data_IF_811462671806
#
_entry.id   IF_811462671806
#
_cell.length_a   1.000
_cell.length_b   1.000
_cell.length_c   1.000
_cell.angle_alpha   90.00
_cell.angle_beta   90.00
_cell.angle_gamma   90.00
#
_symmetry.space_group_name_H-M   'P 1'
#
loop_
_entity.id
_entity.type
_entity.pdbx_description
1 polymer ?
#
# COMPACT_ATOMS: atom_id res chain seq x y z
N UNK A 1 24.05 -4.43 9.12
CA UNK A 1 24.47 -3.30 8.59
C UNK A 1 23.18 -3.08 7.43
N UNK A 2 22.24 -2.48 7.42
CA UNK A 2 21.24 -2.32 6.99
C UNK A 2 21.04 -1.13 6.22
N UNK A 3 20.98 -0.76 4.97
CA UNK A 3 20.96 -0.05 4.54
C UNK A 3 19.77 0.93 4.71
N UNK A 4 19.91 2.68 4.90
CA UNK A 4 18.88 3.45 4.93
C UNK A 4 18.57 4.60 3.66
N UNK A 5 17.05 3.96 3.12
CA UNK A 5 16.84 5.24 2.30
C UNK A 5 15.92 5.74 2.96
N UNK A 6 16.38 7.47 2.80
CA UNK A 6 15.85 8.65 3.27
C UNK A 6 14.77 9.14 2.02
N UNK A 7 13.54 9.20 2.13
CA UNK A 7 12.51 10.20 1.50
C UNK A 7 12.35 11.49 2.15
N UNK A 8 12.81 12.11 1.82
CA UNK A 8 12.56 13.73 2.23
C UNK A 8 11.15 14.03 1.74
N UNK A 9 9.91 14.59 2.44
CA UNK A 9 8.84 15.45 2.32
C UNK A 9 8.89 16.06 3.51
N UNK A 10 8.82 17.62 3.20
CA UNK A 10 8.32 18.41 3.86
C UNK A 10 7.08 18.69 4.58
N UNK A 11 7.05 19.01 5.46
CA UNK A 11 5.64 19.29 6.20
C UNK A 11 6.00 21.05 7.23
N UNK A 12 4.89 21.78 6.95
CA UNK A 12 4.35 22.76 7.25
C UNK A 12 4.92 23.82 8.84
N UNK A 13 5.57 22.82 10.07
CA UNK A 13 5.45 23.18 10.66
C UNK A 13 7.40 22.89 11.47
N UNK A 14 8.12 23.56 11.26
CA UNK A 14 9.75 22.85 11.33
C UNK A 14 10.59 22.17 12.42
N UNK A 15 9.64 21.46 12.61
CA UNK A 15 10.04 19.78 13.59
C UNK A 15 10.23 18.27 12.41
N UNK A 16 11.66 18.39 12.47
CA UNK A 16 11.49 16.87 12.02
C UNK A 16 11.37 15.66 12.95
N UNK A 17 9.93 15.66 13.02
CA UNK A 17 9.25 14.82 13.74
C UNK A 17 10.19 12.98 13.15
N UNK A 18 10.81 12.78 13.89
CA UNK A 18 11.46 11.06 13.21
C UNK A 18 10.28 10.09 14.05
N UNK A 19 9.64 9.86 12.93
CA UNK A 19 8.32 8.66 12.94
C UNK A 19 9.85 7.50 12.79
N UNK A 20 9.93 7.31 13.73
CA UNK A 20 10.91 5.53 13.68
C UNK A 20 9.47 4.36 13.79
N UNK A 21 9.56 3.87 12.78
CA UNK A 21 8.71 3.11 11.78
C UNK A 21 9.82 1.91 12.31
N UNK A 22 9.58 0.92 13.53
CA UNK A 22 10.09 -0.07 13.90
C UNK A 22 9.38 -1.30 12.87
N UNK A 23 10.18 -1.39 12.05
CA UNK A 23 9.79 -2.77 10.73
C UNK A 23 10.03 -4.00 11.97
N UNK A 24 10.42 -4.04 13.24
CA UNK A 24 10.56 -5.02 13.85
C UNK A 24 9.60 -6.63 13.71
N UNK A 25 8.12 -6.22 13.44
CA UNK A 25 7.00 -7.14 13.28
C UNK A 25 7.17 -7.22 12.00
N UNK A 26 7.71 -7.17 10.62
CA UNK A 26 8.44 -7.37 9.21
C UNK A 26 9.42 -7.89 8.97
N UNK A 27 10.39 -8.48 9.56
CA UNK A 27 11.01 -9.75 9.66
C UNK A 27 11.15 -11.19 10.10
N UNK A 28 10.15 -11.92 10.63
CA UNK A 28 9.79 -12.62 11.48
C UNK A 28 9.86 -14.26 10.28
N UNK A 29 9.54 -15.08 10.30
CA UNK A 29 9.66 -16.22 9.58
C UNK A 29 8.15 -16.76 9.42
N UNK A 30 7.18 -16.52 10.58
CA UNK A 30 5.79 -16.80 10.62
C UNK A 30 5.05 -15.66 9.05
N UNK A 31 5.70 -15.05 8.84
CA UNK A 31 4.98 -13.92 8.08
C UNK A 31 4.61 -14.45 6.69
N UNK A 32 4.73 -15.49 6.16
CA UNK A 32 4.62 -16.08 4.18
C UNK A 32 3.20 -16.71 4.59
N UNK A 33 2.90 -17.24 6.21
CA UNK A 33 1.72 -17.90 6.07
C UNK A 33 0.59 -17.17 6.41
N UNK A 34 0.81 -15.51 7.43
CA UNK A 34 -0.33 -14.58 7.27
C UNK A 34 -0.10 -14.00 6.01
N UNK A 35 0.89 -13.70 5.37
CA UNK A 35 0.48 -12.68 4.13
C UNK A 35 -0.49 -13.45 2.81
N UNK A 36 -0.18 -14.75 3.16
CA UNK A 36 -1.24 -15.57 2.32
C UNK A 36 -2.65 -16.08 2.47
N UNK A 37 -2.70 -16.07 4.14
CA UNK A 37 -3.95 -15.68 4.69
C UNK A 37 -4.60 -14.44 4.43
N UNK A 38 -3.77 -13.16 4.35
CA UNK A 38 -4.34 -11.74 4.10
C UNK A 38 -4.92 -11.51 2.70
N UNK A 39 -4.45 -12.58 1.69
CA UNK A 39 -4.61 -12.44 0.32
C UNK A 39 -5.81 -13.30 0.15
N UNK A 40 -5.82 -14.37 1.10
CA UNK A 40 -7.55 -15.27 1.13
C UNK A 40 -8.53 -14.49 1.25
N UNK A 41 -8.40 -14.03 2.57
CA UNK A 41 -9.46 -13.40 2.89
C UNK A 41 -9.53 -12.02 1.82
N UNK A 42 -9.08 -11.07 1.61
CA UNK A 42 -9.06 -10.00 0.73
C UNK A 42 -9.69 -10.72 -0.85
N UNK A 43 -9.49 -11.92 -1.02
CA UNK A 43 -9.91 -12.30 -2.15
C UNK A 43 -11.56 -13.04 -1.40
N UNK A 44 -11.57 -13.04 -0.87
CA UNK A 44 -12.89 -13.77 -0.56
C UNK A 44 -13.80 -12.50 -0.48
N UNK A 45 -13.43 -11.47 0.47
CA UNK A 45 -13.84 -10.11 0.35
C UNK A 45 -14.27 -9.22 -1.11
N UNK A 46 -13.67 -9.54 -2.37
CA UNK A 46 -13.87 -9.34 -3.38
C UNK A 46 -14.85 -10.02 -4.20
N UNK A 47 -14.83 -11.73 -3.79
CA UNK A 47 -15.89 -12.59 -4.39
C UNK A 47 -17.11 -12.28 -4.11
N UNK A 48 -17.44 -11.58 -2.66
CA UNK A 48 -18.98 -11.99 -1.94
C UNK A 48 -19.24 -10.38 -2.81
N UNK A 49 -18.36 -9.56 -3.41
CA UNK A 49 -19.02 -8.42 -3.95
C UNK A 49 -19.35 -8.70 -5.64
N UNK A 50 -18.73 -9.44 -6.35
CA UNK A 50 -19.04 -9.24 -8.08
C UNK A 50 -18.61 -10.53 -8.49
N UNK A 51 -18.30 -12.03 -7.67
CA UNK A 51 -18.30 -13.05 -8.26
C UNK A 51 -16.76 -13.95 -8.49
N UNK A 52 -16.43 -14.43 -8.82
CA UNK A 52 -15.18 -14.92 -8.87
C UNK A 52 -14.06 -14.31 -9.55
N UNK A 53 -13.04 -14.68 -8.95
CA UNK A 53 -11.76 -13.76 -9.15
C UNK A 53 -10.71 -14.77 -9.82
N UNK A 54 -10.09 -13.99 -11.03
CA UNK A 54 -9.99 -14.05 -12.26
C UNK A 54 -8.31 -14.27 -11.75
N UNK A 55 -7.17 -14.95 -12.58
CA UNK A 55 -5.69 -14.76 -12.48
C UNK A 55 -5.40 -13.51 -12.52
N UNK A 56 -6.04 -12.50 -13.57
CA UNK A 56 -5.47 -11.17 -13.69
C UNK A 56 -5.71 -10.59 -12.66
N UNK A 57 -6.70 -10.50 -11.83
CA UNK A 57 -7.58 -9.79 -10.88
C UNK A 57 -6.39 -10.33 -8.96
N UNK A 58 -5.75 -11.31 -9.30
CA UNK A 58 -5.24 -12.22 -8.31
C UNK A 58 -3.86 -10.67 -8.24
N UNK A 59 -3.21 -10.48 -9.17
CA UNK A 59 -2.23 -9.40 -9.40
C UNK A 59 -2.52 -8.19 -8.14
N UNK A 60 -3.65 -7.78 -8.58
CA UNK A 60 -4.10 -7.10 -7.72
C UNK A 60 -4.22 -7.35 -6.16
N UNK A 61 -4.91 -8.12 -5.69
CA UNK A 61 -5.00 -8.36 -4.25
C UNK A 61 -3.45 -8.36 -4.22
N UNK A 62 -2.71 -8.95 -4.49
CA UNK A 62 -1.35 -9.08 -4.13
C UNK A 62 -1.11 -7.42 -3.48
N UNK A 63 -1.09 -6.56 -4.84
CA UNK A 63 -0.94 -5.17 -4.08
C UNK A 63 -1.51 -4.69 -3.29
N UNK A 64 -2.77 -5.08 -3.22
CA UNK A 64 -3.34 -4.57 -1.87
C UNK A 64 -3.00 -5.01 -0.79
N UNK A 65 -2.74 -6.22 -0.58
CA UNK A 65 -2.17 -6.56 0.44
C UNK A 65 -0.50 -6.47 0.57
N UNK A 66 0.49 -6.14 0.05
CA UNK A 66 1.67 -5.16 0.25
C UNK A 66 1.43 -4.31 0.37
N UNK A 67 0.51 -3.42 0.07
CA UNK A 67 0.25 -1.82 0.72
C UNK A 67 -0.36 -2.19 2.28
N UNK A 68 -1.03 -3.14 2.47
CA UNK A 68 -1.63 -2.99 3.90
C UNK A 68 -0.66 -3.40 4.70
N UNK A 69 0.45 -4.29 4.13
CA UNK A 69 1.73 -4.65 4.57
C UNK A 69 2.81 -3.87 5.40
N UNK A 70 2.98 -2.81 4.22
CA UNK A 70 4.22 -1.61 4.04
C UNK A 70 3.06 -0.12 4.90
N UNK A 71 1.89 -0.41 5.44
CA UNK A 71 1.27 1.07 5.88
C UNK A 71 1.18 0.25 7.31
N UNK A 72 0.41 -0.79 7.17
CA UNK A 72 0.75 -1.26 8.91
C UNK A 72 1.90 -1.07 9.77
N UNK A 73 1.37 -0.11 11.25
CA UNK A 73 2.31 -0.04 12.19
C UNK A 73 2.68 -0.92 12.72
N UNK A 74 1.96 -1.85 13.11
CA UNK A 74 2.02 -3.30 13.96
C UNK A 74 1.68 -4.46 12.99
N UNK A 75 1.82 -5.75 13.60
CA UNK A 75 1.21 -6.68 13.54
C UNK A 75 0.00 -6.73 13.89
N UNK A 76 -0.56 -6.03 14.93
CA UNK A 76 -1.72 -6.68 15.54
C UNK A 76 -2.63 -5.97 14.44
N UNK A 77 -2.15 -4.39 14.23
CA UNK A 77 -2.79 -3.52 12.88
C UNK A 77 -3.05 -4.49 12.01
N UNK A 78 -2.16 -5.04 11.46
CA UNK A 78 -1.64 -5.58 9.84
C UNK A 78 -3.14 -6.58 9.76
N UNK A 79 -3.16 -7.36 11.06
CA UNK A 79 -3.96 -8.70 11.41
C UNK A 79 -5.54 -8.42 11.63
N UNK A 80 -5.73 -7.56 12.25
CA UNK A 80 -6.69 -6.71 12.22
C UNK A 80 -8.03 -7.38 11.49
N UNK A 81 -8.59 -7.99 10.87
CA UNK A 81 -9.97 -8.26 10.18
C UNK A 81 -10.81 -7.29 9.98
N UNK A 82 -11.39 -6.94 11.05
CA UNK A 82 -12.35 -5.78 11.23
C UNK A 82 -12.09 -4.80 10.90
N UNK A 83 -11.25 -4.08 10.52
CA UNK A 83 -10.91 -2.91 10.09
C UNK A 83 -10.14 -3.03 9.07
N UNK A 84 -10.40 -4.19 7.99
CA UNK A 84 -9.61 -4.49 6.87
C UNK A 84 -10.14 -3.97 5.66
N UNK A 85 -11.80 -3.96 5.45
CA UNK A 85 -12.60 -3.30 4.37
C UNK A 85 -12.11 -1.91 4.25
N UNK A 86 -12.53 -0.97 5.66
CA UNK A 86 -12.05 0.36 5.29
C UNK A 86 -10.78 0.35 4.57
N UNK A 87 -9.43 -0.20 4.77
CA UNK A 87 -7.95 0.15 4.85
C UNK A 87 -8.24 -0.18 3.37
N UNK A 88 -8.47 -0.95 2.88
CA UNK A 88 -8.88 -1.12 1.54
C UNK A 88 -9.33 -0.28 0.79
N UNK A 89 -10.67 0.28 0.90
CA UNK A 89 -11.25 1.56 0.30
C UNK A 89 -10.02 2.72 0.32
N UNK A 90 -9.38 3.09 1.75
CA UNK A 90 -8.73 4.02 1.66
C UNK A 90 -7.60 4.26 1.05
N UNK A 91 -6.77 2.47 0.36
CA UNK A 91 -5.79 2.55 -0.50
C UNK A 91 -6.30 2.61 -1.88
N UNK A 92 -7.43 2.00 -2.28
CA UNK A 92 -8.16 2.13 -3.45
C UNK A 92 -8.54 4.31 -4.06
N UNK A 93 -9.10 4.82 -3.27
CA UNK A 93 -9.20 5.73 -3.12
C UNK A 93 -7.50 6.78 -3.30
N UNK A 94 -6.96 6.34 -2.37
CA UNK A 94 -5.30 7.21 -2.75
C UNK A 94 -5.15 6.86 -4.04
N UNK A 95 -5.09 6.09 -4.67
CA UNK A 95 -4.77 5.21 -5.90
C UNK A 95 -5.24 6.46 -6.90
N UNK A 96 -6.44 6.82 -6.57
CA UNK A 96 -7.72 7.51 -7.08
C UNK A 96 -6.70 8.86 -7.17
N UNK A 97 -6.61 9.17 -6.37
CA UNK A 97 -6.35 11.00 -6.57
C UNK A 97 -4.59 11.20 -7.01
N UNK A 98 -3.88 9.84 -6.87
CA UNK A 98 -2.53 9.90 -7.56
C UNK A 98 -2.67 10.18 -8.66
N UNK A 99 -3.51 9.38 -9.51
CA UNK A 99 -4.35 9.15 -11.03
C UNK A 99 -4.59 10.19 -10.99
N UNK A 100 -5.13 11.14 -10.51
CA UNK A 100 -5.66 12.41 -11.25
C UNK A 100 -4.90 13.48 -10.87
N UNK A 101 -3.34 12.91 -10.48
CA UNK A 101 -2.62 14.23 -10.02
C UNK A 101 -1.12 14.17 -10.71
N UNK A 102 -1.36 13.64 -11.92
CA UNK A 102 -0.27 13.41 -12.99
C UNK A 102 -0.33 14.68 -13.83
N UNK A 103 0.07 15.79 -13.77
CA UNK A 103 0.28 16.75 -14.25
C UNK A 103 1.06 16.19 -15.75
N UNK A 104 0.39 15.96 -17.27
CA UNK A 104 0.96 15.81 -18.58
C UNK A 104 2.07 16.90 -18.29
N UNK A 105 3.56 16.31 -18.60
CA UNK A 105 4.79 16.71 -18.60
C UNK A 105 5.11 16.13 -20.00
N UNK A 106 4.11 16.65 -20.83
CA UNK A 106 4.39 16.02 -22.17
C UNK A 106 3.87 16.91 -23.31
N UNK A 107 4.02 17.76 -23.29
CA UNK A 107 4.05 19.38 -24.51
C UNK A 107 5.27 20.40 -23.87
N UNK A 108 6.08 20.95 -24.74
CA UNK A 108 7.06 20.75 -26.29
C UNK A 108 8.26 20.46 -26.12
N UNK A 109 8.94 19.98 -27.23
CA UNK A 109 9.48 19.84 -27.84
C UNK A 109 9.13 20.61 -29.38
N UNK A 110 9.40 21.46 -29.48
CA UNK A 110 9.63 22.17 -30.55
C UNK A 110 8.77 23.62 -30.44
N UNK A 111 10.14 24.65 -30.41
CA UNK A 111 10.35 25.65 -31.57
C UNK A 111 11.54 26.39 -31.96
N UNK A 112 11.80 26.02 -32.69
CA UNK A 112 12.87 26.44 -33.66
C UNK A 112 13.37 28.13 -33.25
N UNK A 113 14.70 28.26 -33.16
CA UNK A 113 15.05 28.87 -34.57
C UNK A 113 16.97 29.12 -34.30
#
# INVERSE_FOLDING_TARGET
>A
MGAEFLILSKSQDGKPMLQKKDMGWQSTSHYQCLRKRMIYVIKKLFEAKGGPITESKLLLLKRIELNLYANASSFEEYSDLSTLKERIIKIAKRRLDVARTQPTQLQFMSSKK
#
